data_IF_736954966231
#
_entry.id   IF_736954966231
#
_cell.length_a   1.000
_cell.length_b   1.000
_cell.length_c   1.000
_cell.angle_alpha   90.00
_cell.angle_beta   90.00
_cell.angle_gamma   90.00
#
_symmetry.space_group_name_H-M   'P 1'
#
loop_
_entity.id
_entity.type
_entity.pdbx_description
1 polymer ?
#
# COMPACT_ATOMS: atom_id res chain seq x y z
N UNK A 1 -16.56 -13.54 6.57
CA UNK A 1 -16.28 -12.57 6.06
C UNK A 1 -17.26 -11.93 4.60
N UNK A 2 -17.14 -10.88 4.16
CA UNK A 2 -18.03 -10.20 2.82
C UNK A 2 -16.84 -10.01 1.48
N UNK A 3 -15.77 -11.24 1.41
CA UNK A 3 -14.92 -11.33 0.29
C UNK A 3 -14.04 -10.69 -0.42
N UNK A 4 -13.56 -9.30 0.96
CA UNK A 4 -12.78 -8.19 0.61
C UNK A 4 -11.17 -8.61 0.14
N UNK A 5 -10.86 -9.50 1.34
CA UNK A 5 -9.36 -10.67 0.48
C UNK A 5 -9.23 -11.20 -0.73
N UNK A 6 -10.74 -12.15 -0.65
CA UNK A 6 -10.89 -12.49 -2.17
C UNK A 6 -10.85 -11.78 -3.25
N UNK A 7 -11.48 -10.39 -2.96
CA UNK A 7 -11.22 -9.84 -4.34
C UNK A 7 -9.55 -8.79 -4.28
N UNK A 8 -9.28 -8.41 -3.14
CA UNK A 8 -7.61 -8.27 -3.36
C UNK A 8 -6.90 -9.40 -3.98
N UNK A 9 -6.99 -11.13 -3.17
CA UNK A 9 -6.36 -12.03 -4.60
C UNK A 9 -6.79 -11.93 -5.75
N UNK A 10 -7.98 -12.00 -5.94
CA UNK A 10 -8.28 -11.59 -7.46
C UNK A 10 -7.59 -10.93 -8.14
N UNK A 11 -7.81 -9.78 -7.64
CA UNK A 11 -6.95 -8.39 -8.04
C UNK A 11 -5.86 -8.42 -8.29
N UNK A 12 -5.06 -9.03 -7.37
CA UNK A 12 -4.00 -9.42 -7.78
C UNK A 12 -3.60 -10.38 -8.92
N UNK A 13 -4.32 -11.07 -8.84
CA UNK A 13 -3.80 -12.63 -9.51
C UNK A 13 -3.64 -13.94 -9.03
N UNK A 14 -3.56 -13.16 -7.64
CA UNK A 14 -2.69 -14.54 -6.81
C UNK A 14 -3.88 -15.75 -6.79
N UNK A 15 -5.16 -15.84 -6.93
CA UNK A 15 -6.26 -16.52 -7.02
C UNK A 15 -6.78 -16.76 -8.49
N UNK A 16 -7.11 -17.93 -9.21
CA UNK A 16 -7.92 -18.43 -10.40
C UNK A 16 -9.71 -17.48 -10.00
N UNK A 17 -9.99 -16.44 -10.70
CA UNK A 17 -11.43 -16.36 -10.83
C UNK A 17 -11.97 -15.83 -12.44
N UNK A 18 -13.22 -15.48 -12.34
CA UNK A 18 -13.77 -15.12 -13.76
C UNK A 18 -14.11 -13.73 -13.78
N UNK A 19 -13.24 -13.53 -14.56
CA UNK A 19 -13.18 -11.80 -14.93
C UNK A 19 -11.95 -11.60 -15.29
N UNK A 20 -12.36 -9.82 -15.90
CA UNK A 20 -10.80 -9.39 -16.36
C UNK A 20 -10.51 -8.34 -15.64
N UNK A 21 -9.37 -7.36 -15.50
CA UNK A 21 -8.84 -6.26 -15.18
C UNK A 21 -8.07 -5.52 -16.23
N UNK A 22 -8.67 -4.65 -16.48
CA UNK A 22 -8.14 -3.33 -16.96
C UNK A 22 -7.59 -2.26 -16.46
N UNK A 23 -7.08 -1.29 -16.91
CA UNK A 23 -6.20 0.00 -16.66
C UNK A 23 -6.04 0.63 -18.05
N UNK A 24 -6.50 2.05 -17.74
CA UNK A 24 -6.34 2.47 -18.77
C UNK A 24 -7.26 2.23 -20.53
N UNK A 25 -8.04 1.44 -20.07
CA UNK A 25 -8.12 0.93 -21.44
C UNK A 25 -8.01 -0.37 -22.11
N UNK A 26 -6.32 -0.95 -21.01
CA UNK A 26 -6.04 -1.49 -21.51
C UNK A 26 -5.80 -3.21 -20.23
N UNK A 27 -6.01 -4.50 -21.24
CA UNK A 27 -6.16 -5.69 -20.12
C UNK A 27 -4.98 -6.08 -19.44
N UNK A 28 -4.95 -5.96 -18.23
CA UNK A 28 -4.05 -6.28 -17.44
C UNK A 28 -3.53 -7.87 -17.30
N UNK A 29 -2.59 -8.03 -18.06
CA UNK A 29 -2.44 -9.67 -18.02
C UNK A 29 -1.34 -10.11 -17.30
N UNK A 30 -0.64 -9.68 -16.50
CA UNK A 30 0.53 -9.95 -15.44
C UNK A 30 -0.21 -9.07 -14.53
N UNK A 31 -1.31 -9.04 -13.45
CA UNK A 31 -1.62 -7.86 -12.40
C UNK A 31 -0.33 -7.58 -11.63
N UNK A 32 0.65 -8.43 -10.89
CA UNK A 32 1.05 -8.37 -10.44
C UNK A 32 2.19 -7.16 -10.73
N UNK A 33 2.92 -6.93 -12.01
CA UNK A 33 3.66 -6.14 -12.09
C UNK A 33 3.07 -4.68 -12.28
N UNK A 34 1.64 -4.73 -12.05
CA UNK A 34 1.31 -3.45 -12.15
C UNK A 34 0.73 -2.84 -11.03
N UNK A 35 0.07 -3.82 -9.56
CA UNK A 35 -0.35 -3.82 -8.54
C UNK A 35 0.57 -3.79 -7.74
N UNK A 36 0.64 -2.60 -7.14
CA UNK A 36 1.21 -3.16 -5.45
C UNK A 36 0.60 -2.94 -3.86
N UNK A 37 0.52 -3.63 -3.19
CA UNK A 37 -0.88 -4.22 -2.53
C UNK A 37 -0.12 -3.90 -1.31
N UNK A 38 -0.57 -3.15 -0.27
CA UNK A 38 -0.33 -3.17 1.39
C UNK A 38 -1.26 -4.05 2.23
N UNK A 39 -1.39 -4.95 3.03
CA UNK A 39 -1.96 -6.19 3.28
C UNK A 39 -2.30 -5.79 4.53
N UNK A 40 -3.36 -5.88 5.40
CA UNK A 40 -3.81 -5.81 6.55
C UNK A 40 -2.97 -6.25 7.35
N UNK A 41 -2.04 -7.84 7.53
CA UNK A 41 -0.93 -8.10 8.02
C UNK A 41 0.55 -7.84 7.36
N UNK A 42 1.19 -6.63 8.29
CA UNK A 42 2.32 -6.20 7.31
C UNK A 42 3.43 -7.13 7.27
N UNK A 43 3.29 -7.85 8.61
CA UNK A 43 4.45 -9.10 8.99
C UNK A 43 4.80 -10.48 7.97
N UNK A 44 4.00 -10.32 7.02
CA UNK A 44 3.69 -11.47 6.02
C UNK A 44 4.41 -10.62 4.59
N UNK A 45 5.02 -9.25 4.28
CA UNK A 45 4.94 -8.85 3.56
C UNK A 45 6.22 -8.11 3.84
N UNK A 46 7.35 -7.99 4.55
CA UNK A 46 8.51 -7.93 4.74
C UNK A 46 9.37 -9.01 5.39
N UNK A 47 10.28 -9.20 4.18
CA UNK A 47 11.33 -10.63 3.71
C UNK A 47 12.94 -10.85 3.93
N UNK A 48 13.55 -9.00 3.89
CA UNK A 48 14.96 -8.69 3.78
C UNK A 48 15.54 -8.52 4.84
N UNK A 49 17.11 -8.19 5.02
CA UNK A 49 17.96 -8.64 6.25
C UNK A 49 17.47 -6.84 6.27
N UNK A 50 17.09 -5.83 6.04
CA UNK A 50 16.95 -4.86 6.29
C UNK A 50 16.15 -3.74 5.38
N UNK A 51 15.44 -2.69 6.43
CA UNK A 51 14.26 -2.17 5.77
C UNK A 51 15.06 -1.27 4.62
N UNK A 52 16.56 -0.63 4.35
CA UNK A 52 17.31 -0.53 3.50
C UNK A 52 16.98 -1.46 2.28
N UNK A 53 17.26 -2.66 2.28
CA UNK A 53 17.20 -3.75 1.18
C UNK A 53 15.65 -3.61 1.26
N UNK A 54 14.60 -3.56 1.76
CA UNK A 54 13.00 -3.99 1.32
C UNK A 54 12.85 -3.00 0.74
N UNK A 55 12.92 -1.82 1.20
CA UNK A 55 12.84 -0.58 -0.16
C UNK A 55 13.68 -0.59 -0.82
N UNK A 56 14.14 -1.18 -1.06
CA UNK A 56 15.30 -1.58 -2.55
C UNK A 56 14.63 -2.54 -3.34
N UNK A 57 13.39 -3.15 -2.84
CA UNK A 57 12.90 -4.16 -3.68
C UNK A 57 12.29 -4.03 -4.87
N UNK A 58 11.33 -2.19 -4.51
CA UNK A 58 10.31 -1.46 -5.19
C UNK A 58 11.37 -0.27 -5.70
N UNK A 59 12.47 0.36 -5.62
CA UNK A 59 13.34 0.82 -6.24
C UNK A 59 14.55 0.53 -6.18
N UNK A 60 15.59 0.91 -7.61
CA UNK A 60 17.02 1.17 -6.55
C UNK A 60 17.70 2.14 -6.94
N UNK A 61 16.98 3.42 -7.29
CA UNK A 61 17.29 4.76 -6.88
C UNK A 61 17.56 4.89 -5.16
N UNK A 62 18.60 5.19 -4.92
CA UNK A 62 19.13 5.57 -3.18
C UNK A 62 18.61 6.98 -2.72
N UNK A 63 18.73 7.47 -3.90
CA UNK A 63 17.81 9.30 -3.27
C UNK A 63 16.60 9.27 -3.07
N UNK A 64 16.02 8.43 -3.88
CA UNK A 64 14.59 8.13 -3.92
C UNK A 64 14.00 7.17 -1.94
N UNK A 65 14.75 6.22 -1.73
CA UNK A 65 14.78 5.49 -0.56
C UNK A 65 15.27 6.12 0.57
N UNK A 66 16.07 6.96 -0.19
CA UNK A 66 16.21 8.30 1.68
C UNK A 66 15.52 9.02 2.04
N UNK A 67 14.62 9.56 0.60
CA UNK A 67 13.59 10.74 0.92
C UNK A 67 12.39 10.08 0.98
N UNK A 68 12.26 8.27 1.42
CA UNK A 68 10.93 8.02 1.46
C UNK A 68 10.79 7.84 2.89
N UNK A 69 12.23 7.09 3.42
CA UNK A 69 12.66 6.54 4.70
C UNK A 69 12.78 7.90 5.36
N UNK A 70 12.76 9.32 5.31
CA UNK A 70 13.08 10.48 6.15
C UNK A 70 11.43 10.72 6.19
N UNK A 71 10.64 10.63 4.80
CA UNK A 71 9.33 10.80 4.98
C UNK A 71 8.64 10.23 6.11
N UNK A 72 8.80 9.23 6.31
CA UNK A 72 7.99 8.22 7.33
C UNK A 72 9.28 7.67 8.38
N UNK A 73 10.00 8.71 8.85
CA UNK A 73 11.09 9.03 10.08
C UNK A 73 11.31 7.53 10.38
N UNK A 74 11.64 6.75 9.64
CA UNK A 74 12.73 5.29 9.48
C UNK A 74 13.76 5.44 8.95
N UNK A 75 14.74 6.60 8.72
CA UNK A 75 16.14 6.88 8.06
C UNK A 75 16.90 6.06 8.74
N UNK A 76 16.90 6.52 10.25
CA UNK A 76 17.93 6.06 11.26
C UNK A 76 17.79 4.34 11.42
N UNK A 77 17.06 3.87 10.98
CA UNK A 77 16.49 2.43 11.27
C UNK A 77 16.94 1.74 9.86
N UNK A 78 17.38 2.14 9.10
CA UNK A 78 17.37 1.84 7.69
C UNK A 78 18.49 0.20 7.45
N UNK A 79 19.15 0.04 8.70
CA UNK A 79 20.32 -1.17 8.80
C UNK A 79 19.35 -1.97 9.45
N UNK A 80 18.23 -1.86 10.02
CA UNK A 80 17.65 -2.71 10.90
C UNK A 80 17.01 -3.30 10.28
N UNK A 81 16.60 -5.02 10.91
CA UNK A 81 16.30 -6.02 9.93
C UNK A 81 14.42 -5.74 10.70
N UNK A 82 13.51 -5.51 9.22
CA UNK A 82 12.56 -5.55 9.41
C UNK A 82 11.35 -5.92 10.69
N UNK A 83 11.22 -7.01 11.09
CA UNK A 83 11.18 -8.09 12.16
C UNK A 83 11.24 -7.33 13.36
N UNK A 84 12.55 -6.46 13.38
CA UNK A 84 12.60 -5.87 14.89
C UNK A 84 11.37 -4.54 15.04
N UNK A 85 10.96 -4.21 13.80
CA UNK A 85 10.15 -3.08 13.82
C UNK A 85 8.91 -2.87 14.18
N UNK A 86 8.51 -1.65 14.95
CA UNK A 86 6.72 -2.06 15.48
C UNK A 86 6.17 -1.97 14.45
N UNK A 87 5.02 -2.92 14.90
CA UNK A 87 3.80 -2.86 13.98
C UNK A 87 3.09 -1.39 13.10
N UNK A 88 3.83 -0.28 14.02
CA UNK A 88 3.16 1.01 13.33
C UNK A 88 4.75 1.72 12.06
N UNK A 89 5.25 1.06 12.87
CA UNK A 89 6.72 1.48 11.99
C UNK A 89 7.15 0.23 10.59
N UNK A 90 6.38 -0.93 10.48
CA UNK A 90 6.27 -1.79 9.59
C UNK A 90 5.35 -1.24 8.40
N UNK A 91 3.99 -0.81 9.16
CA UNK A 91 3.41 -0.01 8.27
C UNK A 91 3.87 1.10 7.41
N UNK A 92 4.52 2.22 8.01
CA UNK A 92 5.13 3.39 7.29
C UNK A 92 6.20 2.78 6.58
N UNK A 93 6.93 1.11 6.51
CA UNK A 93 7.56 1.24 5.90
C UNK A 93 6.77 0.53 4.33
N UNK A 94 6.01 -0.09 4.42
CA UNK A 94 5.13 -0.34 3.26
C UNK A 94 4.13 0.98 2.65
N UNK A 95 4.15 1.86 3.47
CA UNK A 95 3.54 2.94 3.07
C UNK A 95 4.64 3.75 2.34
N UNK A 96 6.23 4.02 2.33
CA UNK A 96 6.81 4.43 2.03
C UNK A 96 7.67 3.50 0.90
N UNK A 97 7.71 2.47 0.69
CA UNK A 97 7.66 1.49 -0.52
C UNK A 97 6.72 1.61 -1.38
N UNK A 98 4.99 1.83 -1.05
CA UNK A 98 3.99 2.13 -1.82
C UNK A 98 4.08 3.40 -2.60
N UNK A 99 4.61 4.70 -2.02
CA UNK A 99 5.13 5.92 -3.08
C UNK A 99 6.47 5.97 -3.70
N UNK A 100 7.32 4.94 -3.51
CA UNK A 100 8.56 4.93 -4.30
C UNK A 100 8.35 3.60 -5.38
N UNK A 101 7.58 3.14 -5.48
CA UNK A 101 7.32 2.16 -5.96
C UNK A 101 6.65 2.73 -7.63
N UNK A 102 7.24 1.87 -8.44
CA UNK A 102 6.32 2.32 -10.45
C UNK A 102 5.14 1.54 -10.42
N UNK A 103 4.90 1.17 -10.04
CA UNK A 103 3.38 0.65 -10.06
C UNK A 103 2.79 1.25 -10.04
N UNK A 104 1.46 1.81 -11.44
CA UNK A 104 0.51 2.58 -11.08
C UNK A 104 -0.80 2.70 -10.34
N UNK A 105 -0.92 1.23 -9.81
CA UNK A 105 -1.86 0.61 -8.96
C UNK A 105 -1.68 0.62 -7.91
N UNK A 106 -2.04 1.37 -6.93
CA UNK A 106 -1.86 0.84 -5.12
C UNK A 106 -3.04 0.00 -4.68
N UNK A 107 -2.80 -0.33 -3.95
CA UNK A 107 -3.94 -1.59 -2.98
C UNK A 107 -3.59 -1.17 -1.59
N UNK A 108 -4.77 -0.85 -0.56
CA UNK A 108 -4.32 -0.84 0.73
C UNK A 108 -5.58 -1.67 1.72
N UNK A 109 -4.99 -2.41 2.19
CA UNK A 109 -5.97 -3.42 3.29
C UNK A 109 -6.29 -2.63 4.30
N UNK A 110 -7.23 -2.19 5.23
CA UNK A 110 -7.91 -1.78 5.86
C UNK A 110 -6.34 -0.99 6.72
N UNK A 111 -6.21 0.15 5.89
CA UNK A 111 -5.00 0.52 6.11
C UNK A 111 -4.89 1.97 7.48
N UNK A 112 -5.84 2.09 8.10
CA UNK A 112 -6.43 2.62 9.35
C UNK A 112 -6.54 1.53 10.70
N UNK A 113 -6.32 0.37 10.65
CA UNK A 113 -6.65 -0.20 11.89
C UNK A 113 -5.11 0.16 12.85
N UNK A 114 -5.76 0.67 13.92
CA UNK A 114 -4.93 1.26 14.91
C UNK A 114 -4.37 2.49 14.80
N UNK A 115 -4.95 2.85 13.86
CA UNK A 115 -4.30 4.67 13.92
C UNK A 115 -5.19 5.55 14.45
N UNK A 116 -4.49 6.56 15.30
CA UNK A 116 -5.39 7.68 15.79
C UNK A 116 -5.52 8.87 15.04
N UNK A 117 -6.48 9.57 15.28
CA UNK A 117 -7.07 10.72 14.22
C UNK A 117 -6.00 11.34 13.38
N UNK A 118 -4.53 11.84 14.37
CA UNK A 118 -3.27 12.65 13.86
C UNK A 118 -2.52 11.84 12.82
N UNK A 119 -2.75 10.23 12.93
CA UNK A 119 -1.97 9.42 11.99
C UNK A 119 -2.43 9.06 10.64
N UNK A 120 -3.91 9.41 10.78
CA UNK A 120 -5.10 9.32 9.62
C UNK A 120 -5.02 10.16 8.51
N UNK A 121 -4.53 11.64 9.21
CA UNK A 121 -4.59 12.69 8.65
C UNK A 121 -3.49 12.79 8.13
N UNK A 122 -2.10 11.96 8.37
CA UNK A 122 -0.99 12.08 7.85
C UNK A 122 -1.15 10.79 6.22
N UNK A 123 -2.04 10.06 6.69
CA UNK A 123 -1.93 8.89 5.96
C UNK A 123 -2.83 9.08 4.62
N UNK A 124 -3.38 10.30 4.59
CA UNK A 124 -4.47 10.97 3.75
C UNK A 124 -3.65 11.96 3.18
N UNK A 125 -2.68 12.83 3.66
CA UNK A 125 -1.64 13.47 2.93
C UNK A 125 -0.86 12.50 1.93
N UNK A 126 -0.25 11.10 2.54
CA UNK A 126 0.72 10.71 1.94
C UNK A 126 -0.61 9.68 0.36
N UNK A 127 -1.77 9.49 0.46
CA UNK A 127 -2.53 8.95 -0.03
C UNK A 127 -2.65 10.20 -1.35
N UNK A 128 -3.15 11.11 -1.18
CA UNK A 128 -3.22 12.46 -2.00
C UNK A 128 -2.02 12.97 -2.85
N UNK A 129 -0.69 13.19 -2.18
CA UNK A 129 0.34 13.04 -2.67
C UNK A 129 0.56 11.88 -4.15
N UNK A 130 0.38 10.68 -3.62
CA UNK A 130 0.31 9.22 -4.58
C UNK A 130 -0.01 9.51 -5.65
N UNK A 131 -1.78 10.38 -5.42
CA UNK A 131 -3.07 10.23 -6.67
C UNK A 131 -2.05 11.72 -7.27
N UNK A 132 -1.77 12.74 -6.65
CA UNK A 132 -1.12 13.81 -7.58
C UNK A 132 -0.10 13.32 -8.56
N UNK A 133 0.86 12.82 -8.26
CA UNK A 133 2.00 11.22 -9.06
C UNK A 133 1.13 10.89 -10.34
N UNK A 134 -0.15 10.64 -9.98
CA UNK A 134 -0.95 9.97 -11.05
C UNK A 134 -1.15 8.61 -10.96
N UNK A 135 -0.80 7.72 -9.63
CA UNK A 135 -1.14 6.33 -9.60
C UNK A 135 -2.99 6.53 -8.98
N UNK A 136 -3.21 5.13 -9.38
CA UNK A 136 -4.46 4.68 -8.90
C UNK A 136 -4.54 4.17 -7.62
N UNK A 137 -5.38 4.79 -6.57
CA UNK A 137 -5.20 4.22 -4.91
C UNK A 137 -6.32 3.44 -4.81
N UNK A 138 -6.45 2.37 -4.68
CA UNK A 138 -7.95 1.48 -4.26
C UNK A 138 -7.39 1.14 -2.68
N UNK A 139 -8.31 1.48 -1.99
CA UNK A 139 -8.54 0.97 -0.48
C UNK A 139 -9.78 0.26 0.03
N UNK A 140 -9.36 -0.62 0.55
CA UNK A 140 -10.76 -1.19 1.32
C UNK A 140 -10.52 -1.16 2.85
N UNK A 141 -12.08 -0.74 3.20
CA UNK A 141 -11.61 -0.65 4.33
C UNK A 141 -13.41 -0.08 5.37
N UNK A 142 -13.40 -0.82 6.41
CA UNK A 142 -14.76 -0.18 7.27
C UNK A 142 -14.79 0.88 7.61
N UNK A 143 -13.72 2.15 8.14
CA UNK A 143 -13.70 2.79 8.48
C UNK A 143 -14.24 4.12 8.22
N UNK A 144 -15.87 4.64 8.55
CA UNK A 144 -16.20 5.46 7.99
C UNK A 144 -15.71 6.94 8.04
N UNK A 145 -14.61 7.52 9.13
CA UNK A 145 -14.77 8.86 9.63
C UNK A 145 -13.29 8.57 8.35
N UNK A 146 -12.31 7.67 7.85
CA UNK A 146 -11.55 8.19 7.17
C UNK A 146 -12.19 7.95 5.65
N UNK A 147 -13.14 7.19 5.60
CA UNK A 147 -14.02 7.31 3.93
C UNK A 147 -14.49 9.05 3.77
N UNK A 148 -15.49 9.54 4.56
CA UNK A 148 -15.39 10.94 4.75
C UNK A 148 -14.55 11.67 4.63
N UNK A 149 -13.41 11.78 4.65
CA UNK A 149 -12.22 12.26 4.81
C UNK A 149 -11.48 12.41 3.08
N UNK A 150 -12.00 11.15 2.63
CA UNK A 150 -11.30 10.77 1.19
C UNK A 150 -12.12 11.33 -0.12
N UNK A 151 -11.35 12.02 -0.81
CA UNK A 151 -12.01 12.30 -2.35
C UNK A 151 -11.82 11.31 -3.53
N UNK A 152 -13.11 10.38 -3.49
CA UNK A 152 -13.38 9.43 -4.53
C UNK A 152 -14.40 8.21 -4.83
N UNK A 153 -14.15 7.65 -5.94
CA UNK A 153 -15.37 6.44 -6.08
C UNK A 153 -15.88 5.73 -4.61
N UNK A 154 -16.55 5.38 -4.23
CA UNK A 154 -17.24 4.68 -2.88
C UNK A 154 -17.76 3.56 -3.69
N UNK A 155 -17.30 2.26 -3.08
CA UNK A 155 -17.93 0.74 -3.49
C UNK A 155 -18.55 0.16 -2.41
N UNK A 156 -19.83 0.01 -2.17
CA UNK A 156 -20.31 -0.99 -1.48
C UNK A 156 -19.93 -2.61 -1.12
N UNK A 157 -19.08 -3.45 -0.55
CA UNK A 157 -19.76 -4.77 -1.00
C UNK A 157 -21.05 -5.36 -0.45
N UNK A 158 -22.06 -5.79 -0.74
CA UNK A 158 -23.47 -6.51 -0.70
C UNK A 158 -23.31 -7.86 0.23
N UNK A 159 -23.87 -8.22 0.79
CA UNK A 159 -23.92 -9.49 1.32
C UNK A 159 -24.66 -10.28 0.42
#
# INVERSE_FOLDING_TARGET
>A
GVGKSTFINLLMGTIKGKGEVFYKGEKLKKRYENIFAVMQDVNYQLFTESVWQEIGTVTKQDNLKNEALRKVHLFNKKEMHPSSLSGGEKQRLLLAMSMVSQKPIIVFDEPTSGLCKMQMDILIGFLNQMVEQGKTIIIITHDFEFIKQCDGAIYEFLK
#
